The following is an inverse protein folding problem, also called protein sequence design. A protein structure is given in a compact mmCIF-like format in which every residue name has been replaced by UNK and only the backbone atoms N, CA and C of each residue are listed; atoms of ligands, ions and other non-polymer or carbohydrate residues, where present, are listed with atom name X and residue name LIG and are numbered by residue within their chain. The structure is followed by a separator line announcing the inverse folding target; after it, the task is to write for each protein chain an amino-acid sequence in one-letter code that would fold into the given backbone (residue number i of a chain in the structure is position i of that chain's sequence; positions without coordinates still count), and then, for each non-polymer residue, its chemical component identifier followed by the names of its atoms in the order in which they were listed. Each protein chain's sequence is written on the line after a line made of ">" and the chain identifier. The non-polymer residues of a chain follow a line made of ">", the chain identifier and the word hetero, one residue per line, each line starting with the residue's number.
data_IF_549937621291
#
_entry.id   IF_549937621291
#
_cell.length_a   1.000
_cell.length_b   1.000
_cell.length_c   1.000
_cell.angle_alpha   90.00
_cell.angle_beta   90.00
_cell.angle_gamma   90.00
#
_symmetry.space_group_name_H-M   'P 1'
#
loop_
_entity.id
_entity.type
_entity.pdbx_description
1 polymer ?
#
# COMPACT_ATOMS: atom_id res chain seq x y z
N UNK A 1 19.50 -0.41 -3.86
CA UNK A 1 18.29 0.70 -3.29
C UNK A 1 17.85 1.03 -5.07
N UNK A 2 16.37 0.93 -5.24
CA UNK A 2 15.65 1.07 -6.40
C UNK A 2 14.14 2.24 -5.71
N UNK A 3 14.16 3.08 -6.76
CA UNK A 3 12.83 4.12 -6.30
C UNK A 3 12.27 4.58 -7.14
N UNK A 4 10.91 4.43 -7.24
CA UNK A 4 9.69 4.70 -8.28
C UNK A 4 8.36 4.79 -8.07
N UNK A 5 7.83 3.97 -8.97
CA UNK A 5 6.35 4.24 -9.33
C UNK A 5 6.22 2.89 -9.19
N UNK A 6 4.66 2.08 -8.68
CA UNK A 6 4.16 1.13 -8.22
C UNK A 6 2.52 1.21 -8.56
N UNK A 7 1.91 0.07 -8.96
CA UNK A 7 0.42 0.02 -8.91
C UNK A 7 -0.16 -1.03 -7.79
N UNK A 8 -1.27 -1.37 -7.70
CA UNK A 8 -1.90 -2.10 -6.65
C UNK A 8 -1.74 -3.41 -7.18
N UNK A 9 -1.54 -4.05 -8.57
CA UNK A 9 -0.91 -4.83 -8.88
C UNK A 9 0.35 -5.52 -8.92
N UNK A 10 1.31 -4.34 -8.39
CA UNK A 10 2.93 -4.95 -8.04
C UNK A 10 3.17 -5.92 -7.40
N UNK A 11 4.11 -6.61 -7.56
CA UNK A 11 4.30 -8.28 -6.17
C UNK A 11 5.21 -7.61 -6.01
N UNK A 12 5.59 -8.24 -4.70
CA UNK A 12 6.66 -7.84 -4.00
C UNK A 12 7.28 -9.19 -3.29
N UNK A 13 8.17 -9.75 -3.53
CA UNK A 13 8.89 -11.02 -2.99
C UNK A 13 10.25 -11.20 -2.30
N UNK A 14 10.36 -10.40 -1.21
CA UNK A 14 11.69 -9.81 -0.26
C UNK A 14 12.33 -10.87 -0.11
N UNK A 15 12.10 -12.28 -0.06
CA UNK A 15 12.76 -13.35 0.40
C UNK A 15 13.46 -13.80 -1.19
N UNK A 16 12.63 -13.42 -2.63
CA UNK A 16 13.18 -13.80 -3.94
C UNK A 16 14.44 -12.83 -4.71
N UNK A 17 14.32 -11.80 -3.66
CA UNK A 17 15.12 -10.12 -4.26
C UNK A 17 13.52 -9.81 -5.40
N UNK A 18 12.94 -9.77 -5.14
CA UNK A 18 11.33 -9.54 -5.99
C UNK A 18 11.14 -7.76 -5.73
N UNK A 19 11.33 -6.77 -6.10
CA UNK A 19 11.06 -5.72 -5.88
C UNK A 19 10.50 -4.57 -6.87
N UNK A 20 10.81 -3.19 -7.03
CA UNK A 20 10.36 -2.53 -7.45
C UNK A 20 10.91 -2.75 -8.85
N UNK A 21 10.15 -2.28 -9.82
CA UNK A 21 11.15 -2.46 -11.33
C UNK A 21 10.90 -4.36 -11.94
N UNK A 22 10.32 -4.54 -11.23
CA UNK A 22 10.89 -6.43 -11.55
C UNK A 22 9.30 -7.09 -12.05
N UNK A 23 8.23 -6.17 -12.22
CA UNK A 23 7.24 -6.66 -12.49
C UNK A 23 6.48 -5.70 -13.79
N UNK A 24 5.57 -6.10 -14.69
CA UNK A 24 4.73 -5.35 -15.63
C UNK A 24 4.26 -3.65 -14.73
N UNK A 25 4.13 -3.89 -13.83
CA UNK A 25 3.27 -2.87 -13.09
C UNK A 25 3.89 -1.84 -12.05
N UNK A 26 5.74 -2.04 -12.01
CA UNK A 26 6.27 -0.86 -11.19
C UNK A 26 6.72 -1.04 -11.95
N UNK A 27 7.77 0.58 -11.81
CA UNK A 27 9.09 0.60 -12.78
C UNK A 27 9.77 1.48 -11.85
N UNK A 28 11.46 1.30 -12.03
CA UNK A 28 12.73 2.34 -10.79
C UNK A 28 13.41 2.96 -11.19
N UNK A 29 13.64 3.80 -10.70
CA UNK A 29 15.26 4.22 -10.97
C UNK A 29 16.12 3.34 -9.82
N UNK A 30 17.16 3.30 -10.23
CA UNK A 30 18.33 2.68 -9.75
C UNK A 30 19.62 3.63 -9.66
N UNK A 31 20.16 4.47 -8.88
CA UNK A 31 20.83 5.52 -8.90
C UNK A 31 22.42 4.97 -9.10
N UNK A 32 23.10 3.60 -7.66
CA UNK A 32 23.67 3.06 -7.97
C UNK A 32 24.41 2.45 -9.10
N UNK A 33 23.68 1.67 -9.59
CA UNK A 33 23.75 0.93 -10.96
C UNK A 33 23.84 1.47 -12.19
N UNK A 34 22.92 2.57 -12.19
CA UNK A 34 22.64 4.04 -12.99
C UNK A 34 21.36 2.76 -14.65
N UNK A 35 20.89 2.19 -13.64
CA UNK A 35 19.76 1.48 -14.41
C UNK A 35 18.36 2.03 -13.99
N UNK A 36 17.64 2.01 -14.90
CA UNK A 36 15.78 2.29 -15.38
C UNK A 36 15.55 0.89 -15.37
N UNK A 37 14.51 0.10 -14.24
CA UNK A 37 14.25 -1.10 -14.39
C UNK A 37 12.35 -1.47 -14.28
N UNK A 38 12.24 -2.09 -15.42
CA UNK A 38 10.81 -2.58 -15.82
C UNK A 38 10.70 -3.86 -16.45
N UNK A 39 9.74 -4.70 -15.49
CA UNK A 39 9.34 -5.62 -16.49
C UNK A 39 10.79 -6.96 -16.23
N UNK A 40 11.37 -6.24 -15.09
CA UNK A 40 12.68 -7.22 -14.82
C UNK A 40 13.98 -7.25 -15.66
N UNK A 41 13.27 -6.09 -16.83
CA UNK A 41 14.47 -5.99 -17.92
C UNK A 41 15.18 -4.55 -17.47
N UNK A 42 16.54 -4.57 -17.86
CA UNK A 42 17.13 -2.77 -16.98
C UNK A 42 17.51 -2.26 -18.48
N UNK A 43 18.05 -0.93 -18.55
CA UNK A 43 18.90 -0.06 -19.50
C UNK A 43 19.22 0.76 -18.50
N UNK A 44 20.23 1.30 -19.35
CA UNK A 44 21.12 2.26 -18.97
C UNK A 44 20.76 3.73 -18.80
N UNK A 45 20.67 4.46 -18.29
CA UNK A 45 20.56 5.89 -18.04
C UNK A 45 21.77 6.43 -17.47
N UNK A 46 22.05 7.90 -18.24
CA UNK A 46 22.91 9.29 -17.96
C UNK A 46 23.32 9.70 -17.01
N UNK A 47 22.37 9.88 -15.83
CA UNK A 47 22.96 10.13 -14.66
C UNK A 47 24.02 9.90 -14.21
N UNK A 48 24.92 9.90 -13.36
CA UNK A 48 26.02 9.65 -13.25
C UNK A 48 25.35 8.23 -11.44
N UNK A 49 26.21 7.91 -10.64
CA UNK A 49 26.14 7.34 -9.81
C UNK A 49 26.05 8.02 -8.97
N UNK A 50 24.45 7.94 -8.06
CA UNK A 50 24.04 8.71 -6.79
C UNK A 50 25.58 8.93 -5.72
N UNK A 51 24.85 9.68 -4.90
CA UNK A 51 25.98 9.92 -3.50
C UNK A 51 25.19 10.42 -2.26
N UNK A 52 25.36 10.37 -1.58
CA UNK A 52 25.15 10.89 -0.09
C UNK A 52 25.12 12.64 -0.33
N UNK A 53 23.60 12.88 -0.11
CA UNK A 53 23.35 14.32 -0.44
C UNK A 53 22.60 14.06 -1.74
N UNK A 54 22.77 13.24 -2.76
CA UNK A 54 22.11 13.58 -3.78
C UNK A 54 20.42 13.86 -3.84
N UNK A 55 19.95 14.31 -4.31
CA UNK A 55 18.08 14.52 -3.63
C UNK A 55 18.20 13.76 -4.96
N UNK A 56 16.99 13.23 -5.06
CA UNK A 56 16.15 12.35 -6.34
C UNK A 56 15.00 12.92 -6.61
N UNK A 57 14.18 13.03 -7.70
CA UNK A 57 13.15 13.65 -8.13
C UNK A 57 12.43 12.64 -8.88
N UNK A 58 10.87 12.47 -8.20
CA UNK A 58 10.32 11.56 -9.03
C UNK A 58 9.27 12.23 -9.73
N UNK A 59 8.32 12.35 -10.74
CA UNK A 59 7.26 13.24 -11.54
C UNK A 59 6.31 12.21 -12.19
N UNK A 60 5.05 11.86 -12.15
CA UNK A 60 4.00 10.95 -12.77
C UNK A 60 3.10 12.34 -13.27
N UNK A 61 3.35 11.82 -14.64
CA UNK A 61 2.38 12.72 -15.08
C UNK A 61 0.81 11.82 -16.06
N UNK A 62 0.30 11.70 -15.46
CA UNK A 62 -1.28 11.02 -15.78
C UNK A 62 -1.77 11.11 -17.15
N UNK A 63 -1.33 12.77 -17.83
CA UNK A 63 -2.34 13.24 -18.70
C UNK A 63 -1.34 12.35 -19.99
N UNK A 64 -0.03 12.65 -19.64
CA UNK A 64 1.12 12.55 -20.81
C UNK A 64 1.41 10.62 -20.45
N UNK A 65 0.59 10.28 -19.69
CA UNK A 65 1.06 8.80 -19.13
C UNK A 65 2.66 8.84 -19.29
N UNK A 66 3.84 9.51 -18.61
CA UNK A 66 4.96 9.51 -18.34
C UNK A 66 5.55 9.72 -16.64
N UNK A 67 6.61 9.10 -16.71
CA UNK A 67 6.93 8.81 -15.55
C UNK A 67 8.74 10.06 -15.71
N UNK A 68 8.98 10.82 -15.12
CA UNK A 68 10.66 11.26 -15.11
C UNK A 68 11.11 11.46 -13.48
N UNK A 69 12.59 10.89 -14.15
CA UNK A 69 13.45 11.02 -12.93
C UNK A 69 14.13 12.54 -12.85
N UNK A 70 14.70 12.80 -12.15
CA UNK A 70 15.92 13.61 -11.52
C UNK A 70 16.77 13.44 -10.81
N UNK A 71 17.84 13.90 -11.08
CA UNK A 71 18.75 14.05 -10.14
C UNK A 71 19.43 15.07 -9.66
N UNK A 72 19.46 15.66 -8.77
CA UNK A 72 19.59 16.86 -8.43
C UNK A 72 19.61 18.36 -9.26
N UNK A 73 18.34 17.78 -9.41
CA UNK A 73 17.28 19.01 -10.80
C UNK A 73 17.17 19.09 -12.54
N UNK A 74 18.67 17.94 -12.67
CA UNK A 74 18.71 17.21 -13.98
C UNK A 74 17.81 16.51 -14.33
N UNK A 75 17.43 16.11 -15.76
CA UNK A 75 15.94 15.15 -15.79
C UNK A 75 16.49 14.36 -16.71
N UNK A 76 16.28 13.00 -16.48
CA UNK A 76 16.23 11.74 -17.56
C UNK A 76 15.23 11.87 -18.88
N UNK A 77 14.79 11.22 -20.17
CA UNK A 77 13.77 11.43 -20.89
C UNK A 77 12.96 10.70 -20.30
N UNK A 78 11.43 10.98 -20.64
CA UNK A 78 10.54 10.77 -19.74
C UNK A 78 10.00 8.85 -20.25
N UNK A 79 9.68 8.32 -19.46
CA UNK A 79 9.55 6.74 -19.44
C UNK A 79 7.90 6.43 -19.21
N UNK A 80 7.79 5.71 -20.22
CA UNK A 80 5.98 5.49 -20.68
C UNK A 80 5.69 3.69 -20.32
N UNK A 81 6.76 3.08 -20.22
CA UNK A 81 6.69 1.38 -20.16
C UNK A 81 5.47 1.37 -18.97
N UNK A 82 5.66 1.90 -17.77
CA UNK A 82 4.65 1.49 -16.75
C UNK A 82 2.99 1.65 -17.10
N UNK A 83 2.51 2.58 -18.10
CA UNK A 83 1.12 2.89 -18.51
C UNK A 83 0.96 1.84 -19.74
N UNK A 84 1.89 0.72 -19.79
CA UNK A 84 1.61 -0.35 -20.84
C UNK A 84 0.17 -1.37 -20.22
N UNK A 85 0.12 -1.46 -18.74
CA UNK A 85 -0.09 -2.50 -18.20
C UNK A 85 -0.93 -1.91 -16.69
N UNK A 86 -0.48 -0.10 -16.50
CA UNK A 86 -0.94 -0.24 -15.51
C UNK A 86 -2.50 0.49 -15.91
N UNK A 87 -3.34 0.11 -14.83
CA UNK A 87 -5.01 0.67 -15.01
C UNK A 87 -5.34 1.92 -14.42
N UNK A 88 -5.99 2.25 -14.39
CA UNK A 88 -6.32 3.50 -13.62
C UNK A 88 -6.74 3.26 -12.48
N UNK A 89 -6.60 2.34 -11.67
CA UNK A 89 -6.55 1.85 -10.33
C UNK A 89 -5.37 3.12 -9.87
N UNK A 90 -4.64 3.76 -9.98
CA UNK A 90 -4.19 4.57 -8.87
C UNK A 90 -2.35 4.13 -8.93
N UNK A 91 -1.10 4.86 -8.61
CA UNK A 91 -0.24 4.98 -8.34
C UNK A 91 0.18 4.96 -7.10
N UNK A 92 1.53 4.44 -7.03
CA UNK A 92 1.99 4.53 -5.35
C UNK A 92 3.66 4.74 -5.43
N UNK A 93 3.95 6.05 -4.79
CA UNK A 93 5.59 5.57 -4.86
C UNK A 93 5.71 4.89 -4.07
N UNK A 94 7.39 4.23 -4.36
CA UNK A 94 7.42 3.03 -3.91
C UNK A 94 9.05 2.73 -3.85
N UNK A 95 9.64 2.16 -2.98
CA UNK A 95 10.68 1.78 -2.96
C UNK A 95 11.44 0.18 -2.30
N UNK A 96 12.66 0.21 -2.77
CA UNK A 96 13.14 -1.27 -2.52
C UNK A 96 14.31 -1.32 -2.06
N UNK A 97 14.48 -1.63 -0.84
CA UNK A 97 16.15 -1.20 -0.35
C UNK A 97 16.82 -2.44 0.42
N UNK A 98 17.58 -2.83 -0.05
CA UNK A 98 18.60 -4.01 0.54
C UNK A 98 19.00 -3.47 1.68
N UNK A 99 19.61 -4.22 2.55
CA UNK A 99 20.18 -4.13 3.97
C UNK A 99 20.96 -2.92 4.33
N UNK A 100 20.81 -2.26 5.27
CA UNK A 100 21.77 -0.81 5.56
C UNK A 100 21.80 0.13 4.62
N UNK A 101 20.64 0.15 3.71
CA UNK A 101 20.76 1.49 2.99
C UNK A 101 19.31 2.45 4.05
N UNK A 102 19.63 4.05 3.74
CA UNK A 102 18.74 4.83 4.33
C UNK A 102 18.57 5.78 3.33
N UNK A 103 17.19 6.44 3.20
CA UNK A 103 16.95 7.97 2.50
C UNK A 103 15.93 8.22 3.27
N UNK A 104 15.70 9.85 2.85
CA UNK A 104 14.83 10.55 3.57
C UNK A 104 13.66 10.78 2.30
N UNK A 105 12.31 10.30 2.87
CA UNK A 105 10.87 10.56 1.42
C UNK A 105 10.60 11.90 1.69
N UNK A 106 10.32 13.13 1.11
CA UNK A 106 10.14 14.34 1.62
C UNK A 106 8.62 14.33 0.01
N UNK A 107 7.66 13.69 0.65
CA UNK A 107 6.24 13.86 -0.04
C UNK A 107 5.51 15.45 0.26
N UNK A 108 6.24 16.64 0.34
CA UNK A 108 4.96 17.99 0.20
C UNK A 108 5.17 18.24 1.71
N UNK A 109 6.23 18.11 2.58
CA UNK A 109 6.67 17.81 4.07
C UNK A 109 7.33 19.13 4.23
N UNK A 110 8.19 19.60 3.41
CA UNK A 110 9.13 20.53 3.28
C UNK A 110 8.71 20.85 1.33
N UNK A 111 9.02 22.23 1.30
CA UNK A 111 9.49 22.82 -0.44
C UNK A 111 10.29 21.74 -1.18
N UNK A 112 10.45 21.16 -2.44
CA UNK A 112 11.79 20.45 -3.11
C UNK A 112 12.36 21.57 -3.43
N UNK A 113 13.50 20.92 -2.88
CA UNK A 113 14.97 21.45 -3.40
C UNK A 113 14.93 21.63 -4.97
N UNK A 114 14.38 20.72 -5.42
CA UNK A 114 14.61 20.79 -6.97
C UNK A 114 13.16 20.55 -7.67
N UNK A 115 12.76 21.46 -7.69
CA UNK A 115 10.98 21.18 -8.42
C UNK A 115 11.01 21.49 -10.13
N UNK A 116 9.81 20.74 -10.26
CA UNK A 116 10.18 20.73 -11.99
C UNK A 116 10.00 22.31 -12.32
N UNK A 117 10.69 23.02 -13.86
CA UNK A 117 10.60 24.17 -13.71
C UNK A 117 10.12 24.80 -15.22
N UNK A 118 9.44 23.27 -15.99
CA UNK A 118 8.54 23.01 -17.25
C UNK A 118 7.58 23.40 -17.11
N UNK A 119 6.74 22.92 -15.91
CA UNK A 119 5.38 22.53 -16.12
C UNK A 119 4.55 22.57 -14.53
N UNK A 120 3.51 23.29 -14.49
CA UNK A 120 2.91 22.99 -13.11
C UNK A 120 3.12 21.59 -12.64
N UNK A 121 2.58 21.60 -11.08
CA UNK A 121 2.74 20.38 -9.85
C UNK A 121 1.99 20.18 -8.97
N UNK A 122 1.95 19.37 -8.40
CA UNK A 122 1.19 19.05 -6.94
C UNK A 122 1.85 17.93 -6.16
N UNK A 123 1.87 18.04 -5.21
CA UNK A 123 2.62 17.18 -4.31
C UNK A 123 1.72 16.18 -3.48
N UNK A 124 2.11 14.94 -2.68
CA UNK A 124 1.03 14.07 -2.37
C UNK A 124 0.35 14.83 -1.02
N UNK A 125 1.63 15.96 -0.46
CA UNK A 125 0.85 16.63 1.00
C UNK A 125 -0.25 17.77 0.70
N UNK A 126 -0.52 17.86 -0.82
CA UNK A 126 -1.72 19.22 -1.01
C UNK A 126 -2.61 18.24 -1.00
N UNK A 127 -2.75 17.03 -1.12
CA UNK A 127 -4.07 16.47 -1.34
C UNK A 127 -4.70 15.40 -0.81
N UNK A 128 -3.41 14.92 0.75
CA UNK A 128 -3.75 14.28 1.45
C UNK A 128 -2.97 14.56 2.84
N UNK A 129 -3.60 14.05 4.26
CA UNK A 129 -2.81 14.84 5.12
C UNK A 129 -2.58 13.82 6.29
N UNK A 130 -1.80 13.30 6.46
CA UNK A 130 -1.47 12.13 7.72
C UNK A 130 -1.44 12.70 8.92
N UNK A 131 -2.10 12.13 10.34
CA UNK A 131 -1.74 12.48 11.98
C UNK A 131 -0.34 11.83 11.92
N UNK A 132 -0.11 12.43 13.65
CA UNK A 132 1.26 12.39 13.72
C UNK A 132 1.08 10.60 14.28
N UNK A 133 0.34 9.74 14.59
CA UNK A 133 0.07 8.53 14.94
C UNK A 133 0.33 7.92 13.47
N UNK A 134 -0.90 7.76 12.49
CA UNK A 134 0.02 7.64 11.15
C UNK A 134 0.87 7.65 10.50
N UNK A 135 1.88 8.67 10.59
CA UNK A 135 3.28 8.41 10.29
C UNK A 135 4.48 7.89 11.02
N UNK A 136 3.34 7.20 11.77
CA UNK A 136 4.33 6.20 12.84
C UNK A 136 4.30 4.72 11.92
N UNK A 137 5.43 4.31 11.75
CA UNK A 137 5.65 3.04 10.85
C UNK A 137 6.24 1.81 11.79
N UNK A 138 5.28 1.13 12.47
CA UNK A 138 5.38 0.64 13.76
C UNK A 138 6.31 -0.86 12.70
N UNK A 139 7.55 -1.66 13.46
CA UNK A 139 8.12 -2.69 13.27
C UNK A 139 6.91 -3.82 13.38
N UNK A 140 6.91 -4.76 12.56
CA UNK A 140 6.21 -5.70 12.64
C UNK A 140 5.70 -6.48 14.19
N UNK A 141 7.00 -6.61 15.20
CA UNK A 141 6.46 -7.52 16.04
C UNK A 141 5.71 -6.06 16.79
N UNK A 142 5.86 -4.97 17.07
CA UNK A 142 5.02 -3.91 17.49
C UNK A 142 3.95 -3.88 17.17
N UNK A 143 3.45 -4.16 16.16
CA UNK A 143 2.69 -3.81 15.29
C UNK A 143 1.30 -5.06 15.71
N UNK A 144 2.37 -6.63 15.71
CA UNK A 144 1.78 -7.84 16.38
C UNK A 144 1.15 -7.57 17.25
N UNK A 145 1.93 -7.14 18.41
CA UNK A 145 1.84 -6.81 20.26
C UNK A 145 0.37 -5.74 19.83
N UNK A 146 0.26 -4.60 19.59
CA UNK A 146 -0.86 -4.07 19.64
C UNK A 146 -1.81 -4.80 19.34
N UNK A 147 -1.92 -5.19 17.88
CA UNK A 147 -3.31 -6.42 17.55
C UNK A 147 -3.57 -7.18 18.64
N UNK A 148 -2.66 -7.96 19.10
CA UNK A 148 -2.67 -8.56 20.40
C UNK A 148 -3.23 -8.25 21.49
N UNK A 149 -3.36 -6.82 21.45
CA UNK A 149 -3.72 -5.54 22.63
C UNK A 149 -5.06 -4.98 22.37
N UNK A 150 -5.73 -5.13 21.30
CA UNK A 150 -7.15 -5.14 20.61
C UNK A 150 -7.95 -5.71 21.76
N UNK A 151 -8.66 -5.38 22.51
CA UNK A 151 -9.90 -6.00 22.77
C UNK A 151 -11.08 -5.38 22.25
N UNK A 152 -11.11 -7.02 21.81
CA UNK A 152 -12.53 -6.71 20.79
C UNK A 152 -13.55 -6.56 21.67
N UNK A 153 -14.82 -6.00 21.82
CA UNK A 153 -16.38 -5.29 22.35
C UNK A 153 -16.71 -6.91 22.24
N UNK A 154 -16.99 -7.37 23.87
CA UNK A 154 -17.88 -8.62 23.75
C UNK A 154 -18.82 -9.10 23.05
N UNK A 155 -19.24 -7.92 21.84
CA UNK A 155 -20.73 -8.27 21.17
C UNK A 155 -20.65 -8.04 20.05
N UNK A 156 -19.00 -8.41 19.50
CA UNK A 156 -18.64 -7.61 18.13
C UNK A 156 -19.09 -9.58 17.54
N UNK A 157 -18.69 -9.04 16.19
CA UNK A 157 -19.18 -10.84 15.44
C UNK A 157 -17.83 -11.09 15.04
N UNK A 158 -17.52 -12.69 16.14
CA UNK A 158 -16.69 -13.58 15.48
C UNK A 158 -16.66 -13.83 14.44
N UNK A 159 -16.85 -13.85 13.15
CA UNK A 159 -16.64 -14.27 11.90
C UNK A 159 -15.89 -13.25 11.12
N UNK A 160 -16.00 -11.61 11.20
CA UNK A 160 -15.93 -10.39 10.52
C UNK A 160 -15.29 -9.21 11.19
N UNK A 161 -15.54 -9.52 12.88
CA UNK A 161 -14.51 -8.45 13.92
C UNK A 161 -15.04 -7.23 13.35
N UNK A 162 -16.18 -6.83 12.88
CA UNK A 162 -16.53 -5.51 12.29
C UNK A 162 -17.78 -5.19 12.74
N UNK A 163 -18.84 -5.77 12.55
CA UNK A 163 -20.36 -5.52 13.08
C UNK A 163 -20.77 -6.53 14.66
N UNK A 164 -21.64 -5.77 14.97
CA UNK A 164 -22.33 -6.40 16.14
C UNK A 164 -22.67 -7.41 16.11
N UNK A 165 -22.57 -8.77 16.76
CA UNK A 165 -23.11 -10.10 16.92
C UNK A 165 -24.78 -10.31 17.06
N UNK A 166 -25.30 -9.65 16.08
CA UNK A 166 -27.02 -9.73 16.36
C UNK A 166 -27.61 -10.70 16.09
N UNK A 167 -27.09 -11.41 16.11
CA UNK A 167 -27.71 -12.69 15.09
C UNK A 167 -27.84 -14.49 15.67
N UNK A 168 -29.05 -14.56 16.24
CA UNK A 168 -28.71 -16.08 16.90
C UNK A 168 -29.47 -17.04 15.82
N UNK A 169 -28.88 -18.39 15.60
CA UNK A 169 -29.21 -19.32 14.76
C UNK A 169 -30.20 -20.36 15.34
N UNK A 170 -30.70 -21.15 14.66
CA UNK A 170 -31.51 -21.64 15.03
C UNK A 170 -31.67 -23.77 14.04
N UNK A 171 -31.57 -24.30 14.94
CA UNK A 171 -32.50 -24.36 16.23
C UNK A 171 -31.17 -24.95 17.51
N UNK A 172 -29.85 -24.62 16.87
CA UNK A 172 -29.07 -24.85 18.47
C UNK A 172 -28.94 -23.21 19.27
N UNK A 173 -29.52 -22.67 18.75
CA UNK A 173 -29.13 -20.93 19.53
C UNK A 173 -28.25 -20.07 20.00
N UNK A 174 -27.21 -20.85 19.39
CA UNK A 174 -25.50 -20.25 19.08
C UNK A 174 -26.04 -18.68 18.56
N UNK A 175 -25.38 -17.90 19.35
CA UNK A 175 -25.18 -16.48 19.10
C UNK A 175 -23.80 -15.64 18.87
N UNK A 176 -23.20 -14.78 18.55
CA UNK A 176 -22.04 -14.30 18.18
C UNK A 176 -21.31 -14.06 16.80
N UNK A 177 -22.58 -13.61 16.14
CA UNK A 177 -22.20 -13.66 14.42
C UNK A 177 -23.28 -12.34 14.29
N UNK A 178 -22.68 -11.28 12.97
CA UNK A 178 -23.54 -10.76 12.96
C UNK A 178 -24.17 -10.98 11.32
N UNK A 179 -25.83 -10.41 11.02
CA UNK A 179 -26.54 -11.13 9.80
C UNK A 179 -26.02 -10.96 8.88
N UNK A 180 -24.68 -10.31 9.08
CA UNK A 180 -24.70 -10.57 7.34
C UNK A 180 -23.67 -11.66 6.68
N UNK A 181 -22.80 -12.31 8.43
CA UNK A 181 -21.88 -13.40 8.21
C UNK A 181 -22.86 -14.70 8.47
N UNK A 182 -23.94 -14.31 8.67
CA UNK A 182 -24.58 -15.72 8.87
C UNK A 182 -25.06 -16.13 7.78
N UNK A 183 -25.21 -15.42 6.90
CA UNK A 183 -25.50 -15.74 5.55
C UNK A 183 -24.88 -16.46 4.29
N UNK A 184 -23.75 -16.37 4.69
CA UNK A 184 -22.38 -16.68 4.26
C UNK A 184 -21.79 -18.41 4.99
N UNK A 185 -22.49 -18.67 6.32
CA UNK A 185 -22.25 -19.85 6.27
C UNK A 185 -23.64 -21.16 6.37
N UNK A 186 -22.93 -22.51 6.12
CA UNK A 186 -23.79 -23.32 5.55
C UNK A 186 -24.47 -24.32 7.17
N UNK A 187 -23.51 -24.21 8.18
CA UNK A 187 -23.81 -24.49 9.74
C UNK A 187 -23.15 -23.34 10.64
N UNK A 188 -23.56 -23.90 11.61
CA UNK A 188 -23.33 -23.24 12.62
C UNK A 188 -22.00 -23.44 13.26
N UNK A 189 -20.86 -22.20 13.29
CA UNK A 189 -19.59 -22.52 13.19
C UNK A 189 -19.25 -23.15 14.70
N UNK A 190 -20.02 -22.98 15.76
CA UNK A 190 -19.91 -22.96 16.90
C UNK A 190 -20.13 -24.69 17.42
N UNK A 191 -21.10 -25.43 16.65
CA UNK A 191 -21.84 -26.43 16.77
C UNK A 191 -21.77 -27.56 15.84
N UNK A 192 -21.69 -26.91 14.79
CA UNK A 192 -21.93 -27.25 13.18
C UNK A 192 -22.89 -27.69 13.02
N UNK A 193 -24.34 -27.82 13.71
CA UNK A 193 -25.38 -27.94 13.54
C UNK A 193 -25.25 -27.17 12.51
N UNK A 194 -26.75 -27.79 11.23
CA UNK A 194 -27.84 -26.93 10.40
C UNK A 194 -28.55 -26.34 10.39
N UNK A 195 -28.08 -24.81 10.22
CA UNK A 195 -28.92 -23.60 10.34
C UNK A 195 -30.36 -23.87 9.96
N UNK A 196 -31.47 -23.85 10.48
CA UNK A 196 -32.79 -23.91 9.77
C UNK A 196 -33.73 -22.76 9.95
N UNK A 197 -32.59 -21.47 10.57
CA UNK A 197 -33.45 -20.45 10.61
C UNK A 197 -32.25 -19.12 11.41
N UNK A 198 -33.02 -17.93 11.27
CA UNK A 198 -31.96 -17.00 12.41
C UNK A 198 -32.89 -16.09 12.52
N UNK A 199 -32.70 -15.48 13.75
CA UNK A 199 -33.08 -14.27 14.57
C UNK A 199 -32.40 -12.78 14.81
N UNK A 200 -32.86 -11.94 14.51
CA UNK A 200 -32.11 -10.85 15.31
C UNK A 200 -32.49 -10.58 16.74
N UNK A 201 -31.16 -10.11 17.67
CA UNK A 201 -31.22 -9.80 18.94
C UNK A 201 -31.71 -8.89 19.15
N UNK A 202 -32.96 -7.91 19.41
CA UNK A 202 -33.16 -7.19 19.06
C UNK A 202 -31.98 -6.23 20.83
N UNK A 203 -31.38 -5.45 20.39
CA UNK A 203 -30.62 -4.76 21.45
C UNK A 203 -31.37 -3.42 22.53
N UNK A 204 -32.39 -3.73 22.47
CA UNK A 204 -33.32 -2.79 23.85
C UNK A 204 -34.70 -3.58 24.50
N UNK A 205 -33.94 -4.50 25.22
CA UNK A 205 -34.54 -5.25 26.54
C UNK A 205 -33.16 -5.46 27.49
N UNK A 206 -32.88 -4.89 28.22
CA UNK A 206 -32.27 -4.68 29.37
C UNK A 206 -31.69 -3.14 29.73
#
# INVERSE_FOLDING_TARGET
>A
MQIGWATKKSKFFNYDGYGIGDDEYSCAYDGCRQLYWHQAQSRRHIHPAWREGDTLGLLLDLEKREVIFYLNGDALRPEKGIFNHATWKGFFAAASFMSHQQCVFNFGASPFKYPPLDREYSCFNDEASLTVEEKIILPKHKKVELIQQIEFSPDQCELCCDLLADTTMLPCRHSGICGRCVKVVECCPFCRSEITGTFLNDATAA
#
